data_IF_939618884905
#
_entry.id   IF_939618884905
#
_cell.length_a   1.000
_cell.length_b   1.000
_cell.length_c   1.000
_cell.angle_alpha   90.00
_cell.angle_beta   90.00
_cell.angle_gamma   90.00
#
_symmetry.space_group_name_H-M   'P 1'
#
loop_
_entity.id
_entity.type
_entity.pdbx_description
1 polymer ?
#
# COMPACT_ATOMS: atom_id res chain seq x y z
N UNK A 1 -1.54 5.98 -24.72
CA UNK A 1 -1.76 4.51 -24.24
C UNK A 1 -0.81 4.53 -22.96
N UNK A 2 -1.58 3.94 -21.85
CA UNK A 2 -1.08 4.07 -20.65
C UNK A 2 -0.03 2.89 -20.39
N UNK A 3 1.31 3.00 -19.96
CA UNK A 3 1.82 1.87 -19.40
C UNK A 3 1.62 0.79 -19.40
N UNK A 4 0.47 0.59 -18.63
CA UNK A 4 -0.12 -0.71 -18.16
C UNK A 4 -0.73 -1.29 -19.12
N UNK A 5 -1.45 -0.64 -19.42
CA UNK A 5 -2.34 -1.07 -21.00
C UNK A 5 -1.20 -2.05 -21.86
N UNK A 6 -0.59 -0.81 -22.04
CA UNK A 6 0.92 -2.00 -22.73
C UNK A 6 1.66 -3.11 -22.49
N UNK A 7 2.34 -3.30 -21.32
CA UNK A 7 2.31 -3.95 -20.53
C UNK A 7 1.21 -5.55 -20.40
N UNK A 8 -0.01 -4.64 -20.32
CA UNK A 8 -1.00 -5.86 -20.34
C UNK A 8 -0.88 -7.09 -21.63
N UNK A 9 -0.69 -6.24 -22.25
CA UNK A 9 -1.07 -6.94 -23.96
C UNK A 9 -0.14 -7.61 -24.25
N UNK A 10 1.19 -7.15 -23.96
CA UNK A 10 2.62 -7.50 -24.49
C UNK A 10 2.76 -8.98 -23.21
N UNK A 11 2.28 -8.97 -21.61
CA UNK A 11 2.42 -9.69 -21.02
C UNK A 11 0.87 -10.69 -21.15
N UNK A 12 0.09 -10.75 -22.23
CA UNK A 12 -0.69 -11.45 -22.48
C UNK A 12 -0.82 -13.31 -22.45
N UNK A 13 0.22 -13.75 -23.31
CA UNK A 13 1.03 -14.91 -23.40
C UNK A 13 1.60 -15.40 -22.46
N UNK A 14 2.08 -14.68 -21.89
CA UNK A 14 3.34 -14.91 -20.38
C UNK A 14 1.88 -15.24 -19.47
N UNK A 15 1.22 -14.76 -19.33
CA UNK A 15 -0.41 -14.57 -18.46
C UNK A 15 -0.76 -15.75 -18.90
N UNK A 16 -1.48 -16.39 -20.30
CA UNK A 16 -2.10 -17.54 -20.21
C UNK A 16 -0.72 -18.81 -20.13
N UNK A 17 0.36 -18.85 -20.67
CA UNK A 17 1.44 -19.61 -19.99
C UNK A 17 1.39 -20.03 -18.71
N UNK A 18 1.49 -19.45 -18.00
CA UNK A 18 0.92 -19.80 -16.17
C UNK A 18 -0.04 -20.08 -15.81
N UNK A 19 -1.32 -19.81 -16.07
CA UNK A 19 -2.79 -20.34 -16.03
C UNK A 19 -2.11 -21.60 -15.95
N UNK A 20 -2.08 -22.02 -17.36
CA UNK A 20 -2.14 -23.47 -18.15
C UNK A 20 -1.05 -24.10 -17.05
N UNK A 21 -0.13 -23.54 -16.79
CA UNK A 21 0.96 -23.96 -15.74
C UNK A 21 0.65 -24.44 -14.06
N UNK A 22 0.01 -23.61 -14.06
CA UNK A 22 -0.56 -23.96 -12.31
C UNK A 22 -2.05 -24.18 -12.39
N UNK A 23 -2.56 -24.69 -13.76
CA UNK A 23 -4.34 -25.37 -13.80
C UNK A 23 -4.00 -26.59 -12.94
N UNK A 24 -5.04 -26.69 -11.94
CA UNK A 24 -4.80 -27.76 -11.08
C UNK A 24 -4.42 -27.89 -9.98
N UNK A 25 -3.59 -27.19 -9.62
CA UNK A 25 -3.10 -26.80 -8.42
C UNK A 25 -3.75 -25.75 -7.91
N UNK A 26 -3.15 -26.21 -5.83
CA UNK A 26 -3.32 -24.74 -5.46
C UNK A 26 -3.10 -23.77 -4.96
N UNK A 27 -2.58 -22.71 -6.55
CA UNK A 27 -1.91 -22.21 -6.71
C UNK A 27 -2.51 -21.07 -7.53
N UNK A 28 -2.43 -19.80 -6.73
CA UNK A 28 -3.02 -17.67 -6.98
C UNK A 28 -2.04 -17.65 -7.94
N UNK A 29 -1.88 -16.94 -8.89
CA UNK A 29 -1.60 -16.31 -9.59
C UNK A 29 -1.93 -15.03 -10.09
N UNK A 30 -0.91 -13.60 -9.40
CA UNK A 30 -1.91 -12.05 -10.04
C UNK A 30 -0.52 -11.52 -10.75
N UNK A 31 -1.17 -10.89 -11.50
CA UNK A 31 0.39 -10.16 -11.88
C UNK A 31 -0.41 -8.23 -11.78
N UNK A 32 0.98 -7.12 -11.56
CA UNK A 32 0.69 -6.29 -11.93
C UNK A 32 2.20 -5.62 -12.27
N UNK A 33 1.73 -5.23 -13.99
CA UNK A 33 2.52 -4.33 -14.75
C UNK A 33 3.65 -5.71 -14.84
N UNK A 34 4.75 -5.40 -14.47
CA UNK A 34 6.37 -6.60 -14.44
C UNK A 34 5.90 -7.52 -13.02
N UNK A 35 5.73 -7.09 -12.47
CA UNK A 35 5.71 -7.79 -10.61
C UNK A 35 4.48 -9.42 -11.14
N UNK A 36 5.36 -10.16 -10.69
CA UNK A 36 4.17 -11.83 -10.48
C UNK A 36 4.46 -12.00 -9.55
N UNK A 37 3.06 -12.76 -8.69
CA UNK A 37 2.54 -12.77 -7.51
C UNK A 37 1.97 -14.49 -7.33
N UNK A 38 2.94 -15.30 -6.51
CA UNK A 38 1.95 -16.62 -6.66
C UNK A 38 1.94 -16.83 -5.07
N UNK A 39 0.62 -17.37 -5.11
CA UNK A 39 0.49 -17.54 -3.68
C UNK A 39 -0.58 -18.60 -3.53
N UNK A 40 -0.24 -19.85 -2.50
CA UNK A 40 -1.05 -21.12 -2.46
C UNK A 40 0.26 -22.20 -1.45
N UNK A 41 -0.15 -23.10 -1.51
CA UNK A 41 0.72 -24.31 -0.47
C UNK A 41 1.48 -25.11 -1.77
N UNK A 42 2.60 -24.65 -2.04
CA UNK A 42 3.94 -25.27 -3.35
C UNK A 42 5.02 -25.13 -2.30
N UNK A 43 6.28 -26.28 -3.33
CA UNK A 43 7.59 -25.91 -3.42
C UNK A 43 8.15 -24.78 -3.65
N UNK A 44 8.43 -23.75 -3.39
CA UNK A 44 9.25 -22.24 -3.62
C UNK A 44 10.13 -22.53 -4.66
N UNK A 45 11.42 -23.52 -4.56
CA UNK A 45 12.03 -23.95 -5.87
C UNK A 45 11.46 -24.57 -7.11
N UNK A 46 10.65 -25.50 -7.06
CA UNK A 46 9.96 -26.00 -8.36
C UNK A 46 9.06 -24.82 -8.68
N UNK A 47 8.38 -23.68 -8.00
CA UNK A 47 7.70 -22.59 -9.38
C UNK A 47 8.41 -21.70 -9.61
N UNK A 48 9.89 -21.60 -8.67
CA UNK A 48 10.58 -20.21 -8.91
C UNK A 48 11.12 -21.01 -10.91
N UNK A 49 12.24 -22.40 -10.39
CA UNK A 49 12.43 -22.62 -11.65
C UNK A 49 11.27 -23.11 -13.19
N UNK A 50 9.98 -23.39 -13.02
CA UNK A 50 9.37 -23.35 -14.18
C UNK A 50 9.19 -22.16 -14.85
N UNK A 51 8.63 -21.50 -13.77
CA UNK A 51 8.16 -19.45 -14.08
C UNK A 51 9.25 -18.97 -14.94
N UNK A 52 10.14 -19.35 -14.31
CA UNK A 52 11.31 -19.09 -15.11
C UNK A 52 12.02 -19.53 -16.22
N UNK A 53 11.58 -20.40 -16.27
CA UNK A 53 11.60 -21.40 -17.92
C UNK A 53 10.23 -20.67 -18.79
N UNK A 54 9.38 -20.42 -18.34
CA UNK A 54 7.78 -19.76 -19.09
C UNK A 54 8.50 -18.60 -19.07
N UNK A 55 8.76 -17.57 -18.56
CA UNK A 55 9.09 -16.15 -18.28
C UNK A 55 10.62 -16.30 -19.91
N UNK A 56 11.51 -16.69 -19.65
CA UNK A 56 12.43 -17.05 -20.69
C UNK A 56 12.30 -17.09 -22.33
N UNK A 57 11.35 -18.16 -22.11
CA UNK A 57 10.44 -18.98 -23.76
C UNK A 57 9.65 -17.71 -24.24
N UNK A 58 9.45 -16.99 -23.25
CA UNK A 58 8.31 -15.28 -23.92
C UNK A 58 9.08 -14.32 -24.05
N UNK A 59 10.47 -14.59 -23.51
CA UNK A 59 11.51 -13.08 -24.44
C UNK A 59 11.74 -12.05 -23.03
N UNK A 60 11.35 -12.64 -21.82
CA UNK A 60 11.30 -11.98 -20.81
C UNK A 60 12.61 -12.48 -19.94
N UNK A 61 12.78 -11.69 -19.03
CA UNK A 61 13.90 -12.19 -17.75
C UNK A 61 13.27 -11.90 -16.59
N UNK A 62 13.61 -12.80 -15.75
CA UNK A 62 13.56 -12.62 -14.06
C UNK A 62 14.47 -12.10 -13.46
N UNK A 63 14.40 -10.68 -12.77
CA UNK A 63 15.42 -10.26 -11.74
C UNK A 63 15.17 -10.93 -10.38
N UNK A 64 16.39 -11.83 -10.45
CA UNK A 64 16.54 -12.73 -8.84
C UNK A 64 16.52 -11.66 -7.90
N UNK A 65 17.06 -10.88 -7.84
CA UNK A 65 17.45 -9.80 -6.70
C UNK A 65 16.28 -9.20 -6.26
N UNK A 66 15.43 -9.00 -6.87
CA UNK A 66 13.83 -8.88 -6.46
C UNK A 66 12.53 -9.96 -6.16
N UNK A 67 13.51 -11.13 -6.49
CA UNK A 67 12.65 -12.54 -6.50
C UNK A 67 12.62 -12.79 -5.03
N UNK A 68 11.66 -13.06 -4.24
CA UNK A 68 11.32 -12.98 -2.42
C UNK A 68 10.02 -14.21 -2.37
N UNK A 69 10.27 -14.40 -1.51
CA UNK A 69 9.80 -15.93 -0.85
C UNK A 69 9.52 -15.74 0.35
N UNK A 70 8.18 -15.24 0.69
CA UNK A 70 7.50 -15.19 2.07
C UNK A 70 6.62 -16.41 2.57
N UNK A 71 7.02 -16.79 3.39
CA UNK A 71 5.89 -17.98 4.97
C UNK A 71 4.99 -17.03 5.53
N UNK A 72 4.08 -17.69 6.00
CA UNK A 72 2.74 -17.34 6.77
C UNK A 72 3.40 -16.35 7.81
N UNK A 73 4.65 -16.94 8.46
CA UNK A 73 5.05 -15.99 9.67
C UNK A 73 6.09 -15.04 9.71
N UNK A 74 5.66 -14.55 8.37
CA UNK A 74 7.06 -13.42 7.89
C UNK A 74 5.75 -12.14 6.97
N UNK A 75 6.10 -11.01 6.92
CA UNK A 75 5.44 -9.84 7.06
C UNK A 75 5.22 -10.13 5.13
N UNK A 76 4.15 -10.74 4.49
CA UNK A 76 3.78 -10.82 3.06
C UNK A 76 3.07 -9.79 2.58
N UNK A 77 3.46 -8.90 1.34
CA UNK A 77 2.82 -7.94 0.91
C UNK A 77 2.96 -7.77 -0.59
N UNK A 78 1.87 -7.39 -1.33
CA UNK A 78 1.78 -6.92 -2.68
C UNK A 78 0.96 -6.08 -3.07
N UNK A 79 2.23 -5.35 -3.84
CA UNK A 79 1.88 -4.38 -4.62
C UNK A 79 1.88 -2.36 -3.55
N UNK A 80 2.82 -3.21 -2.18
CA UNK A 80 2.42 -2.49 -1.05
C UNK A 80 1.09 -2.64 0.05
N UNK A 81 0.56 -3.83 -0.01
CA UNK A 81 -0.82 -3.85 0.70
C UNK A 81 -0.07 -5.16 1.37
N UNK A 82 -0.06 -5.24 2.90
CA UNK A 82 0.16 -6.22 3.75
C UNK A 82 -0.81 -7.04 3.40
N UNK A 83 -1.03 -8.62 3.04
CA UNK A 83 -2.16 -9.41 2.97
C UNK A 83 -1.87 -10.41 4.17
N UNK A 84 -1.37 -10.65 4.53
CA UNK A 84 -1.29 -11.42 5.91
C UNK A 84 -2.87 -12.21 6.52
N UNK A 85 -3.40 -12.08 7.54
CA UNK A 85 -4.85 -12.49 7.87
C UNK A 85 -5.32 -11.22 7.57
N UNK A 86 -5.20 -10.16 7.08
CA UNK A 86 -6.35 -8.82 6.48
C UNK A 86 -5.31 -7.81 6.16
N UNK A 87 -6.31 -7.48 4.40
CA UNK A 87 -5.37 -6.36 4.16
C UNK A 87 -5.17 -5.24 4.89
N UNK A 88 -4.12 -4.47 4.60
CA UNK A 88 -3.76 -3.11 5.60
C UNK A 88 -2.38 -2.64 4.64
N UNK A 89 -3.27 -1.13 5.27
CA UNK A 89 -1.78 -0.39 4.64
C UNK A 89 -0.42 -0.94 5.57
N UNK A 90 1.09 -0.61 5.02
CA UNK A 90 1.86 -0.58 6.17
C UNK A 90 2.15 0.08 7.08
N UNK A 91 2.77 -0.52 8.70
CA UNK A 91 3.02 -0.26 9.69
C UNK A 91 3.26 0.96 10.09
N UNK A 92 4.26 1.51 8.70
CA UNK A 92 4.91 2.88 9.35
C UNK A 92 4.12 3.55 9.11
N UNK A 93 2.97 3.98 7.76
CA UNK A 93 2.23 4.41 6.98
C UNK A 93 1.26 5.01 8.37
N UNK A 94 0.64 3.49 8.84
CA UNK A 94 -0.26 3.66 9.71
C UNK A 94 -0.11 4.18 11.17
N UNK A 95 1.21 3.88 11.87
CA UNK A 95 2.15 4.80 12.81
C UNK A 95 2.09 6.29 12.79
N UNK A 96 2.46 6.41 10.95
CA UNK A 96 2.70 8.09 10.98
C UNK A 96 1.10 8.81 11.08
N UNK A 97 0.26 7.86 10.38
CA UNK A 97 -1.11 8.62 10.51
C UNK A 97 -1.81 8.83 11.82
N UNK A 98 -1.32 7.53 12.44
CA UNK A 98 -2.12 8.28 14.09
C UNK A 98 -1.46 9.31 14.85
N UNK A 99 0.27 9.24 14.81
CA UNK A 99 0.84 10.28 15.43
C UNK A 99 0.31 11.54 14.61
N UNK A 100 0.49 11.71 13.58
CA UNK A 100 -0.59 12.76 13.36
C UNK A 100 -1.78 13.16 14.19
N UNK A 101 -2.89 12.88 13.46
CA UNK A 101 -4.02 12.71 14.03
C UNK A 101 -3.89 13.02 15.81
N UNK A 102 -3.15 12.39 16.41
CA UNK A 102 -2.63 12.31 18.19
C UNK A 102 -2.01 13.87 18.19
N UNK A 103 -1.39 14.09 17.21
CA UNK A 103 -0.70 15.57 17.74
C UNK A 103 -1.33 17.02 16.87
N UNK A 104 -2.33 16.50 16.13
CA UNK A 104 -3.26 17.93 15.45
C UNK A 104 -4.16 17.67 16.63
N UNK A 105 -4.84 16.52 16.69
CA UNK A 105 -5.74 16.76 17.91
C UNK A 105 -6.19 17.42 18.66
N UNK A 106 -4.53 17.24 19.63
CA UNK A 106 -4.41 17.83 20.79
C UNK A 106 -3.62 19.05 20.93
N UNK A 107 -2.97 19.54 19.54
CA UNK A 107 -1.90 20.76 19.65
C UNK A 107 -2.76 21.55 18.23
N UNK A 108 -3.66 20.89 17.58
CA UNK A 108 -3.82 21.82 16.40
C UNK A 108 -3.08 21.81 15.34
N UNK A 109 -3.67 21.93 13.84
CA UNK A 109 -2.94 21.83 13.08
C UNK A 109 -1.95 22.80 12.62
N UNK A 110 -2.28 23.82 12.81
CA UNK A 110 -0.98 24.83 12.62
C UNK A 110 0.50 24.71 13.59
N UNK A 111 0.15 24.14 14.67
CA UNK A 111 1.67 24.25 15.90
C UNK A 111 2.09 23.03 15.29
N UNK A 112 1.01 21.75 14.92
CA UNK A 112 2.03 20.18 14.59
C UNK A 112 3.01 20.65 13.22
N UNK A 113 2.04 21.33 12.13
CA UNK A 113 2.80 21.50 10.81
C UNK A 113 4.13 22.33 11.35
N UNK A 114 3.94 23.48 12.54
CA UNK A 114 5.40 24.32 12.27
C UNK A 114 6.38 23.59 13.41
N UNK A 115 5.63 22.52 14.31
CA UNK A 115 6.74 21.77 14.97
C UNK A 115 7.59 21.00 14.31
N UNK A 116 6.60 19.99 12.91
CA UNK A 116 7.50 19.33 12.02
C UNK A 116 8.43 19.85 11.10
N UNK A 117 8.08 21.21 10.82
CA UNK A 117 8.60 22.10 9.78
C UNK A 117 7.73 21.16 8.27
N UNK A 118 6.98 20.55 8.35
CA UNK A 118 6.23 20.42 7.20
C UNK A 118 6.07 21.49 6.14
N UNK A 119 6.78 21.54 4.93
CA UNK A 119 6.66 22.31 3.77
C UNK A 119 5.17 22.38 2.87
N UNK A 120 4.75 21.37 3.11
CA UNK A 120 3.79 20.90 2.16
C UNK A 120 2.54 21.49 2.57
N UNK A 121 2.00 22.95 1.07
CA UNK A 121 1.08 23.54 1.49
C UNK A 121 -0.24 22.24 1.71
N UNK A 122 -0.77 21.77 1.14
CA UNK A 122 -1.64 20.50 1.08
C UNK A 122 -1.51 19.64 2.29
N UNK A 123 -1.20 19.70 3.40
CA UNK A 123 -0.72 18.64 4.38
C UNK A 123 -1.85 17.61 4.88
N UNK A 124 -2.81 18.50 5.14
CA UNK A 124 -4.30 18.39 5.54
C UNK A 124 -5.66 17.06 4.81
N UNK A 125 -4.71 17.88 3.21
CA UNK A 125 -5.31 16.74 2.30
C UNK A 125 -4.67 15.28 1.84
N UNK A 126 -3.55 15.57 1.76
CA UNK A 126 -2.38 14.30 1.95
C UNK A 126 -2.81 13.88 3.20
N UNK A 127 -3.28 14.03 4.69
CA UNK A 127 -3.51 13.17 5.67
C UNK A 127 -4.62 12.45 5.41
N UNK A 128 -5.88 13.37 5.16
CA UNK A 128 -7.34 12.94 4.83
C UNK A 128 -6.92 11.48 3.07
N UNK A 129 -6.36 12.22 2.39
CA UNK A 129 -6.17 10.99 1.18
C UNK A 129 -5.77 9.72 1.56
N UNK A 130 -4.45 9.74 2.47
CA UNK A 130 -3.41 8.37 2.61
C UNK A 130 -4.29 7.72 3.80
N UNK A 131 -5.11 8.34 4.47
CA UNK A 131 -6.09 7.30 5.46
C UNK A 131 -7.16 7.07 4.89
N UNK A 132 -7.99 7.87 4.05
CA UNK A 132 -8.96 7.63 2.91
C UNK A 132 -8.34 5.91 2.33
N UNK A 133 -7.48 5.76 1.82
CA UNK A 133 -6.96 4.89 1.11
C UNK A 133 -6.70 3.74 2.28
N UNK A 134 -6.32 4.05 3.37
CA UNK A 134 -6.03 2.92 4.24
C UNK A 134 -7.87 2.66 4.83
N UNK A 135 -8.39 2.75 4.71
CA UNK A 135 -10.00 2.40 4.87
C UNK A 135 -10.61 1.81 3.47
N UNK A 136 -9.97 2.37 2.20
CA UNK A 136 -10.48 1.81 1.15
C UNK A 136 -9.83 0.00 0.96
N UNK A 137 -8.44 0.15 1.45
CA UNK A 137 -7.93 -1.33 1.91
C UNK A 137 -8.14 -2.00 2.67
N UNK A 138 -8.74 -1.23 4.05
CA UNK A 138 -9.58 -2.17 4.96
C UNK A 138 -11.01 -0.90 5.50
N UNK A 139 -11.90 -1.64 4.84
CA UNK A 139 -12.90 -0.54 5.69
C UNK A 139 -13.43 -0.88 6.79
N UNK A 140 -13.02 -1.50 7.46
CA UNK A 140 -13.29 -2.08 8.97
C UNK A 140 -12.32 -1.80 9.80
N UNK A 141 -11.43 -0.57 9.60
CA UNK A 141 -11.04 -0.31 10.57
C UNK A 141 -11.13 0.38 11.01
N UNK A 142 -11.87 0.72 12.35
CA UNK A 142 -12.15 2.16 12.98
C UNK A 142 -11.69 3.00 13.29
N UNK A 143 -10.24 2.21 13.63
CA UNK A 143 -9.00 3.46 13.88
C UNK A 143 -8.81 4.23 13.12
N UNK A 144 -8.48 4.16 11.68
CA UNK A 144 -8.24 5.10 10.57
C UNK A 144 -9.55 5.81 10.55
N UNK A 145 -10.74 5.41 10.73
CA UNK A 145 -12.10 6.16 10.68
C UNK A 145 -12.14 7.18 11.25
N UNK A 146 -12.06 7.11 12.55
CA UNK A 146 -11.39 8.04 13.66
C UNK A 146 -10.03 9.27 13.46
N UNK A 147 -9.59 8.25 12.87
CA UNK A 147 -8.56 10.00 12.18
C UNK A 147 -9.11 10.52 10.66
N UNK A 148 -9.81 9.93 10.13
CA UNK A 148 -9.95 10.47 8.97
C UNK A 148 -10.96 11.57 9.62
N UNK A 149 -11.56 11.75 11.02
CA UNK A 149 -12.50 12.21 10.88
C UNK A 149 -11.90 13.56 12.15
N UNK A 150 -10.95 13.25 12.42
CA UNK A 150 -10.06 13.94 12.76
C UNK A 150 -9.38 14.90 11.79
N UNK A 151 -9.09 14.34 10.95
CA UNK A 151 -8.42 15.33 9.89
C UNK A 151 -9.49 16.25 8.92
N UNK A 152 -10.78 15.40 8.95
CA UNK A 152 -11.93 16.52 8.03
C UNK A 152 -12.13 17.54 9.02
N UNK A 153 -12.62 17.39 10.39
CA UNK A 153 -12.78 18.29 11.21
C UNK A 153 -11.64 19.25 11.46
N UNK A 154 -10.67 18.92 11.46
CA UNK A 154 -9.62 20.35 11.28
C UNK A 154 -9.56 20.94 9.94
N UNK A 155 -9.27 19.89 8.83
CA UNK A 155 -10.05 20.57 7.59
C UNK A 155 -10.89 21.73 7.32
N UNK A 156 -12.31 21.53 7.89
CA UNK A 156 -13.55 22.22 7.86
C UNK A 156 -12.96 23.06 8.80
N UNK A 157 -12.57 23.34 10.80
CA UNK A 157 -11.97 24.39 11.17
C UNK A 157 -10.88 25.47 10.47
N UNK A 158 -9.57 25.26 9.65
CA UNK A 158 -8.70 25.95 8.85
C UNK A 158 -9.12 26.88 7.78
N UNK A 159 -10.82 25.97 6.57
CA UNK A 159 -11.68 26.76 5.66
C UNK A 159 -12.05 27.78 6.41
N UNK A 160 -12.67 27.68 7.60
CA UNK A 160 -14.00 28.59 8.01
C UNK A 160 -12.95 29.81 8.88
N UNK A 161 -11.90 29.62 9.25
CA UNK A 161 -11.06 31.13 9.95
C UNK A 161 -10.82 30.54 11.48
N UNK A 162 -11.43 29.62 11.89
CA UNK A 162 -11.68 29.15 13.37
C UNK A 162 -10.32 28.86 13.62
N UNK A 163 -9.13 28.74 13.56
CA UNK A 163 -7.76 28.87 14.08
C UNK A 163 -7.43 28.67 15.22
N UNK A 164 -7.95 27.82 16.43
CA UNK A 164 -7.42 28.12 17.51
C UNK A 164 -5.31 27.96 17.03
N UNK A 165 -4.76 29.19 17.32
CA UNK A 165 -3.46 28.92 17.23
C UNK A 165 -3.01 28.56 18.62
N UNK A 166 -3.60 27.67 19.04
CA UNK A 166 -2.78 26.74 20.69
C UNK A 166 -1.00 27.77 20.56
N UNK A 167 -0.75 28.34 21.23
CA UNK A 167 0.62 29.13 21.40
C UNK A 167 1.37 28.38 22.48
N UNK A 168 1.26 26.94 22.88
CA UNK A 168 1.46 26.31 23.87
C UNK A 168 2.27 25.32 23.06
N UNK A 169 3.43 25.40 22.69
CA UNK A 169 4.37 24.63 22.28
C UNK A 169 4.61 22.58 22.38
N UNK A 170 4.80 21.95 22.30
CA UNK A 170 5.00 20.85 22.45
C UNK A 170 6.23 21.42 23.84
N UNK A 171 6.13 19.80 24.46
CA UNK A 171 6.80 19.89 25.93
C UNK A 171 8.53 19.28 25.14
#
# INVERSE_FOLDING_TARGET
MCIRDSSNIIASKLDYKISNFINGKEIRYTRYADDLTFSGDFKEGDIIKNIERIVNRQGFRINHNKTRVRKKNQRQEVTGIVVNDKMQISRDIRRRIRSDAYYIEKYGYMSHTNYVKQKKNNYLYYLIGITSYALFVNPNDDKMREYLDVFKSELFRYKNGNLAINTNPYP
#
